data_IF_509305140377
#
_entry.id   IF_509305140377
#
_cell.length_a   1.000
_cell.length_b   1.000
_cell.length_c   1.000
_cell.angle_alpha   90.00
_cell.angle_beta   90.00
_cell.angle_gamma   90.00
#
_symmetry.space_group_name_H-M   'P 1'
#
loop_
_entity.id
_entity.type
_entity.pdbx_description
1 polymer ?
#
# COMPACT_ATOMS: atom_id res chain seq x y z
N UNK A 1 -18.41 16.72 -15.41
CA UNK A 1 -17.05 15.59 -14.82
C UNK A 1 -17.98 14.93 -13.55
N UNK A 2 -18.53 13.45 -13.39
CA UNK A 2 -18.67 13.01 -12.63
C UNK A 2 -17.30 11.80 -12.02
N UNK A 3 -16.69 12.55 -11.28
CA UNK A 3 -15.73 11.49 -10.74
C UNK A 3 -16.56 10.58 -10.51
N UNK A 4 -16.56 9.27 -10.75
CA UNK A 4 -16.91 7.93 -10.74
C UNK A 4 -16.37 7.57 -8.67
N UNK A 5 -17.90 7.28 -7.99
CA UNK A 5 -17.55 6.96 -6.66
C UNK A 5 -16.87 5.53 -6.41
N UNK A 6 -16.84 4.81 -7.36
CA UNK A 6 -16.09 3.46 -6.96
C UNK A 6 -14.01 4.30 -7.13
N UNK A 7 -13.49 5.00 -8.07
CA UNK A 7 -12.45 5.10 -8.26
C UNK A 7 -11.92 5.57 -6.87
N UNK A 8 -12.77 6.08 -6.17
CA UNK A 8 -12.45 6.68 -4.34
C UNK A 8 -12.13 5.92 -3.28
N UNK A 9 -13.02 4.53 -3.81
CA UNK A 9 -13.18 3.30 -2.50
C UNK A 9 -11.80 2.30 -3.25
N UNK A 10 -11.06 2.26 -4.21
CA UNK A 10 -10.44 1.42 -4.57
C UNK A 10 -9.16 2.28 -4.38
N UNK A 11 -9.10 3.23 -4.29
CA UNK A 11 -7.54 4.08 -4.25
C UNK A 11 -7.47 3.99 -2.34
N UNK A 12 -7.96 3.59 -1.36
CA UNK A 12 -8.00 3.08 -0.15
C UNK A 12 -7.52 1.78 -0.16
N UNK A 13 -7.14 1.02 -1.11
CA UNK A 13 -7.08 -0.28 -0.66
C UNK A 13 -5.76 -0.48 -1.38
N UNK A 14 -4.82 0.63 -2.07
CA UNK A 14 -4.42 0.05 -2.86
C UNK A 14 -2.86 0.13 -2.40
N UNK A 15 -2.46 -0.72 -2.55
CA UNK A 15 -1.16 -1.63 -3.28
C UNK A 15 -0.64 -0.60 -4.27
N UNK A 16 -0.15 0.23 -3.66
CA UNK A 16 1.51 0.56 -4.15
C UNK A 16 2.24 -0.31 -4.30
N UNK A 17 1.75 -1.17 -5.56
CA UNK A 17 3.62 -2.23 -5.93
C UNK A 17 4.18 -1.38 -6.54
N UNK A 18 5.17 -0.78 -6.14
CA UNK A 18 6.28 -0.47 -6.94
C UNK A 18 6.58 -1.17 -8.25
N UNK A 19 6.42 -0.74 -9.33
CA UNK A 19 6.50 -1.23 -10.69
C UNK A 19 7.85 -0.35 -11.01
N UNK A 20 8.90 -1.24 -11.41
CA UNK A 20 10.11 -0.88 -11.82
C UNK A 20 9.74 -1.01 -13.56
N UNK A 21 10.91 -0.18 -14.23
CA UNK A 21 11.08 -0.35 -15.51
C UNK A 21 11.27 -1.91 -16.39
N UNK A 22 10.82 -2.44 -16.83
CA UNK A 22 11.00 -3.54 -17.36
C UNK A 22 12.36 -3.88 -18.09
N UNK A 23 12.94 -5.03 -18.04
CA UNK A 23 14.59 -5.13 -18.49
C UNK A 23 14.51 -4.84 -19.88
N UNK A 24 15.42 -4.67 -20.82
CA UNK A 24 15.77 -4.25 -22.29
C UNK A 24 14.99 -5.40 -22.98
N UNK A 25 15.41 -6.80 -22.58
CA UNK A 25 15.00 -8.25 -22.80
C UNK A 25 12.55 -7.76 -23.20
N UNK A 26 12.42 -7.30 -21.86
CA UNK A 26 11.40 -7.40 -21.70
C UNK A 26 10.68 -6.54 -22.37
N UNK A 27 11.12 -5.14 -22.72
CA UNK A 27 10.37 -4.21 -22.62
C UNK A 27 10.83 -4.46 -24.62
N UNK A 28 11.74 -4.72 -25.40
CA UNK A 28 11.61 -5.54 -26.90
C UNK A 28 10.90 -6.07 -26.94
N UNK A 29 10.61 -7.31 -26.21
CA UNK A 29 9.61 -8.56 -26.47
C UNK A 29 8.00 -7.90 -26.21
N UNK A 30 7.79 -6.66 -25.52
CA UNK A 30 6.59 -5.90 -25.48
C UNK A 30 6.51 -5.40 -26.63
N UNK A 31 7.14 -4.70 -27.33
CA UNK A 31 7.02 -3.83 -28.66
C UNK A 31 7.34 -5.01 -29.72
N UNK A 32 8.29 -5.68 -29.98
CA UNK A 32 7.52 -7.11 -30.67
C UNK A 32 6.29 -7.54 -30.93
N UNK A 33 5.59 -7.60 -29.77
CA UNK A 33 4.26 -8.51 -29.47
C UNK A 33 3.04 -6.97 -30.20
N UNK A 34 3.26 -5.83 -29.58
CA UNK A 34 2.80 -4.36 -30.08
C UNK A 34 2.74 -4.63 -31.97
N UNK A 35 3.76 -4.51 -32.45
CA UNK A 35 4.36 -4.58 -33.75
C UNK A 35 3.87 -5.68 -34.47
N UNK A 36 3.38 -6.86 -33.62
CA UNK A 36 3.14 -8.28 -34.54
C UNK A 36 1.39 -7.73 -34.73
N UNK A 37 0.59 -7.03 -34.66
CA UNK A 37 -0.77 -6.46 -35.56
C UNK A 37 -1.66 -7.22 -35.41
N UNK A 38 -2.14 -8.02 -33.98
CA UNK A 38 -3.54 -8.20 -34.12
C UNK A 38 -4.08 -8.14 -32.46
N UNK A 39 -3.48 -7.32 -31.63
CA UNK A 39 -4.33 -7.29 -30.84
C UNK A 39 -4.86 -5.60 -30.62
N UNK A 40 -5.83 -5.24 -30.17
CA UNK A 40 -6.32 -3.84 -29.87
C UNK A 40 -5.51 -4.19 -28.44
N UNK A 41 -5.19 -2.83 -28.16
CA UNK A 41 -4.58 -1.98 -27.27
C UNK A 41 -5.29 -1.56 -25.99
N UNK A 42 -6.97 -1.93 -26.46
CA UNK A 42 -7.80 -1.94 -25.35
C UNK A 42 -8.29 -3.57 -25.17
N UNK A 43 -7.73 -3.38 -23.75
CA UNK A 43 -8.60 -5.10 -23.28
C UNK A 43 -7.26 -5.95 -23.12
N UNK A 44 -6.72 -6.29 -23.56
CA UNK A 44 -6.35 -7.76 -23.85
C UNK A 44 -6.30 -8.25 -22.04
N UNK A 45 -7.56 -8.51 -21.53
CA UNK A 45 -7.74 -9.12 -20.27
C UNK A 45 -7.85 -10.50 -20.83
N UNK A 46 -8.30 -11.07 -21.91
CA UNK A 46 -8.33 -12.32 -22.32
C UNK A 46 -7.50 -13.25 -22.02
N UNK A 47 -6.52 -13.13 -21.80
CA UNK A 47 -5.72 -13.98 -21.49
C UNK A 47 -5.20 -14.07 -19.88
N UNK A 48 -6.29 -13.41 -18.81
CA UNK A 48 -6.12 -13.54 -17.61
C UNK A 48 -7.24 -14.38 -16.89
N UNK A 49 -6.67 -15.49 -16.42
CA UNK A 49 -7.35 -16.04 -15.77
C UNK A 49 -8.25 -15.64 -14.24
N UNK A 50 -9.60 -15.07 -14.45
CA UNK A 50 -9.86 -14.70 -12.93
C UNK A 50 -9.77 -15.68 -11.97
N UNK A 51 -9.10 -15.31 -10.69
CA UNK A 51 -8.75 -15.95 -9.63
C UNK A 51 -10.09 -16.05 -8.40
N UNK A 52 -10.49 -15.06 -8.53
CA UNK A 52 -11.45 -14.66 -7.64
C UNK A 52 -12.60 -14.06 -8.57
N UNK A 53 -14.04 -14.72 -8.15
CA UNK A 53 -15.53 -14.28 -8.71
C UNK A 53 -16.35 -13.06 -7.86
N UNK A 54 -16.95 -12.60 -8.45
CA UNK A 54 -18.03 -10.87 -7.97
C UNK A 54 -18.50 -11.86 -6.67
N UNK A 55 -18.64 -12.81 -6.38
CA UNK A 55 -19.67 -13.68 -4.98
C UNK A 55 -18.59 -13.55 -3.86
N UNK A 56 -17.40 -14.35 -4.47
CA UNK A 56 -16.29 -14.54 -3.31
C UNK A 56 -15.88 -13.48 -2.58
N UNK A 57 -15.30 -12.25 -2.95
CA UNK A 57 -15.22 -10.87 -2.75
C UNK A 57 -15.86 -10.32 -1.81
N UNK A 58 -17.02 -10.44 -1.55
CA UNK A 58 -17.47 -10.20 -0.22
C UNK A 58 -17.61 -10.98 0.87
N UNK A 59 -17.51 -12.17 0.76
CA UNK A 59 -16.96 -13.18 1.54
C UNK A 59 -16.09 -13.14 2.37
N UNK A 60 -14.75 -12.96 1.50
CA UNK A 60 -13.76 -12.19 1.80
C UNK A 60 -13.15 -11.06 3.08
N UNK A 61 -14.13 -9.68 2.49
CA UNK A 61 -14.19 -8.57 3.01
C UNK A 61 -14.86 -8.83 4.84
N UNK A 62 -15.65 -9.75 4.49
CA UNK A 62 -16.81 -9.86 6.33
C UNK A 62 -15.56 -10.93 6.73
N UNK A 63 -15.01 -12.18 6.60
CA UNK A 63 -13.43 -12.47 7.07
C UNK A 63 -12.72 -11.58 7.48
N UNK A 64 -12.06 -10.08 7.04
CA UNK A 64 -11.36 -9.00 7.07
C UNK A 64 -11.81 -8.59 8.60
N UNK A 65 -13.32 -8.51 8.54
CA UNK A 65 -13.81 -7.21 9.45
C UNK A 65 -13.85 -8.44 10.85
N UNK A 66 -13.65 -10.05 10.95
CA UNK A 66 -13.59 -10.76 11.89
C UNK A 66 -12.56 -10.51 12.68
N UNK A 67 -11.01 -9.98 11.81
CA UNK A 67 -10.04 -10.44 12.59
C UNK A 67 -9.97 -9.01 13.71
N UNK A 68 -9.22 -9.19 14.77
CA UNK A 68 -9.60 -8.79 15.90
C UNK A 68 -8.11 -7.43 16.14
N UNK A 69 -8.54 -6.30 16.27
CA UNK A 69 -7.73 -5.21 16.64
C UNK A 69 -7.58 -4.70 17.92
N UNK A 70 -6.24 -4.81 18.25
CA UNK A 70 -5.84 -4.56 19.75
C UNK A 70 -6.10 -2.97 19.69
N UNK A 71 -6.76 -2.10 20.36
CA UNK A 71 -6.46 -0.96 20.84
C UNK A 71 -5.11 -0.38 20.62
N UNK A 72 -3.60 -0.86 21.36
CA UNK A 72 -2.96 -0.86 21.31
C UNK A 72 -1.94 -0.49 19.36
N UNK A 73 -2.32 -1.70 19.04
CA UNK A 73 -2.46 -1.36 17.54
C UNK A 73 -2.87 -0.21 16.68
N UNK A 74 -3.93 0.33 17.28
CA UNK A 74 -4.45 1.41 16.96
C UNK A 74 -3.35 2.52 16.79
N UNK A 75 -2.90 2.50 18.31
CA UNK A 75 -2.32 3.52 18.50
C UNK A 75 -1.18 3.46 17.98
N UNK A 76 -0.46 1.83 18.36
CA UNK A 76 1.12 2.55 17.34
C UNK A 76 0.64 2.48 15.46
N UNK A 77 -0.49 2.43 15.20
CA UNK A 77 -0.86 2.56 13.49
C UNK A 77 -1.09 4.52 13.42
N UNK A 78 -1.48 5.28 14.56
CA UNK A 78 -1.71 6.07 14.87
C UNK A 78 -0.47 7.33 14.96
N UNK A 79 0.37 6.47 15.45
CA UNK A 79 1.91 7.29 16.09
C UNK A 79 3.07 6.88 15.07
N UNK A 80 2.68 6.04 14.10
CA UNK A 80 3.48 6.30 13.12
C UNK A 80 2.95 7.61 11.92
N UNK A 81 1.53 7.56 11.86
CA UNK A 81 1.21 8.22 11.00
C UNK A 81 1.28 9.84 11.49
N UNK A 82 0.88 10.06 12.73
CA UNK A 82 1.42 11.05 13.24
C UNK A 82 2.70 11.99 13.49
N UNK A 83 3.87 10.80 13.32
CA UNK A 83 5.16 11.04 13.37
C UNK A 83 5.89 11.33 12.15
N UNK A 84 4.73 10.88 11.20
CA UNK A 84 5.25 11.60 9.52
C UNK A 84 5.44 13.04 9.41
N UNK A 85 4.14 13.66 10.41
CA UNK A 85 3.98 14.99 9.95
C UNK A 85 4.76 16.06 10.99
N UNK A 86 5.51 15.29 11.92
CA UNK A 86 6.62 15.72 12.46
C UNK A 86 8.44 15.70 12.39
N UNK A 87 8.30 14.87 11.16
CA UNK A 87 9.82 14.52 10.31
C UNK A 87 9.59 16.06 9.86
N UNK A 88 10.99 16.58 9.88
CA UNK A 88 11.61 17.83 9.27
C UNK A 88 12.06 17.25 7.79
N UNK A 89 12.05 15.85 7.73
CA UNK A 89 12.81 15.60 6.05
C UNK A 89 11.39 15.35 4.91
N UNK A 90 10.43 16.02 5.74
CA UNK A 90 8.73 15.36 5.36
C UNK A 90 8.12 17.15 5.15
N UNK A 91 7.91 17.39 3.40
CA UNK A 91 7.16 18.48 3.49
C UNK A 91 5.34 18.78 4.19
N UNK A 92 4.92 17.32 3.84
CA UNK A 92 4.11 16.64 3.55
C UNK A 92 4.09 15.16 4.58
N UNK A 93 3.33 15.00 5.65
CA UNK A 93 3.45 14.05 6.47
C UNK A 93 1.28 13.68 6.11
N UNK A 94 1.95 12.08 6.19
CA UNK A 94 0.30 11.44 6.17
C UNK A 94 -0.68 12.09 6.48
N UNK A 95 -2.22 12.06 6.01
CA UNK A 95 -3.41 12.51 6.19
C UNK A 95 -3.78 10.93 7.24
N UNK A 96 -4.83 11.01 8.12
CA UNK A 96 -5.62 10.36 8.92
C UNK A 96 -6.27 8.84 7.40
N UNK A 97 -6.25 9.02 6.60
CA UNK A 97 -6.98 7.75 5.75
C UNK A 97 -5.57 6.81 5.49
N UNK A 98 -4.28 7.40 5.73
CA UNK A 98 -2.81 6.46 6.34
C UNK A 98 -3.68 5.15 7.27
N UNK A 99 -3.84 5.94 8.24
CA UNK A 99 -4.07 4.91 9.61
C UNK A 99 -5.16 3.64 9.32
N UNK A 100 -5.97 4.28 8.18
CA UNK A 100 -7.26 3.23 8.61
C UNK A 100 -6.99 2.50 7.11
N UNK A 101 -6.01 2.39 6.47
CA UNK A 101 -5.43 2.13 5.17
C UNK A 101 -4.61 0.72 5.79
N UNK A 102 -3.55 1.39 6.67
CA UNK A 102 -2.90 0.37 7.75
C UNK A 102 -3.27 -1.10 7.87
N UNK A 103 -4.46 -0.21 9.12
CA UNK A 103 -5.57 -1.39 9.52
C UNK A 103 -6.11 -2.25 8.80
N UNK A 104 -6.70 -2.13 7.67
CA UNK A 104 -7.20 -2.58 6.85
C UNK A 104 -6.74 -3.57 6.07
N UNK A 105 -5.44 -3.16 5.55
CA UNK A 105 -4.22 -3.79 4.99
C UNK A 105 -3.74 -4.87 6.23
N UNK A 106 -3.36 -4.13 7.54
CA UNK A 106 -2.70 -5.49 8.43
C UNK A 106 -4.05 -6.29 8.73
N UNK A 107 -5.11 -6.20 8.49
CA UNK A 107 -5.92 -7.13 8.81
C UNK A 107 -5.76 -7.96 7.68
N UNK A 108 -6.08 -7.89 6.19
CA UNK A 108 -5.62 -8.78 5.54
C UNK A 108 -4.43 -9.35 5.33
N UNK A 109 -3.16 -8.83 5.80
CA UNK A 109 -2.29 -9.40 6.10
C UNK A 109 -1.97 -10.89 7.24
N UNK A 110 -3.32 -10.88 8.33
CA UNK A 110 -2.77 -11.28 9.28
C UNK A 110 -4.12 -12.89 8.74
N UNK A 111 -4.90 -12.35 8.04
CA UNK A 111 -5.64 -13.65 7.57
C UNK A 111 -5.03 -14.04 6.47
N UNK A 112 -3.34 -13.60 5.59
CA UNK A 112 -2.64 -14.61 5.16
C UNK A 112 -1.90 -15.43 5.36
N UNK A 113 -2.02 -14.90 6.87
CA UNK A 113 -0.42 -15.62 7.78
C UNK A 113 -1.29 -16.60 8.90
N UNK A 114 -2.83 -17.01 8.19
CA UNK A 114 -3.91 -17.56 8.94
C UNK A 114 -4.28 -17.32 10.07
N UNK A 115 -4.02 -16.28 10.83
CA UNK A 115 -4.14 -15.37 11.82
C UNK A 115 -5.40 -14.52 12.06
N UNK A 116 -6.60 -14.66 13.78
CA UNK A 116 -7.09 -14.50 13.77
C UNK A 116 -6.88 -12.88 14.14
N UNK A 117 -5.67 -12.29 14.27
CA UNK A 117 -5.32 -10.79 15.26
C UNK A 117 -4.66 -10.21 14.69
N UNK A 118 -4.26 -8.93 14.60
CA UNK A 118 -3.36 -8.53 14.20
C UNK A 118 -2.03 -8.17 15.06
N UNK A 119 -0.61 -8.24 14.28
CA UNK A 119 0.46 -7.42 15.18
C UNK A 119 0.90 -6.44 14.81
N UNK A 120 1.73 -5.94 15.57
CA UNK A 120 2.90 -4.75 15.77
C UNK A 120 3.76 -5.09 13.81
N UNK A 121 4.13 -5.72 13.57
CA UNK A 121 4.77 -6.45 12.32
C UNK A 121 3.95 -6.78 11.26
N UNK A 122 2.71 -6.58 11.62
CA UNK A 122 1.87 -6.61 10.32
C UNK A 122 1.49 -4.92 9.87
N UNK A 123 1.69 -4.19 10.50
CA UNK A 123 1.74 -2.65 10.53
C UNK A 123 2.95 -2.12 10.08
N UNK A 124 4.64 -2.98 10.86
CA UNK A 124 5.67 -2.42 10.09
C UNK A 124 6.10 -2.82 8.76
N UNK A 125 5.45 -4.36 8.57
CA UNK A 125 5.77 -4.52 7.22
C UNK A 125 4.94 -3.69 6.10
N UNK A 126 3.70 -3.24 6.05
CA UNK A 126 3.17 -3.16 5.32
C UNK A 126 3.26 -0.86 5.10
N UNK A 127 3.93 -0.76 6.02
CA UNK A 127 4.15 0.94 6.46
C UNK A 127 4.54 1.61 5.21
N UNK A 128 5.83 0.95 4.68
CA UNK A 128 6.47 1.59 3.40
C UNK A 128 5.26 1.57 2.58
N UNK A 129 4.53 0.04 2.09
CA UNK A 129 3.68 0.45 0.58
C UNK A 129 2.94 0.95 1.09
N UNK A 130 2.09 1.76 2.27
CA UNK A 130 1.17 2.65 2.44
C UNK A 130 1.25 4.01 2.38
N UNK A 131 2.71 4.24 3.04
CA UNK A 131 2.70 5.65 3.60
C UNK A 131 3.72 5.99 2.38
N UNK A 132 4.57 5.42 1.27
CA UNK A 132 5.43 6.02 -0.02
C UNK A 132 4.94 6.83 -0.51
N UNK A 133 3.50 6.51 -1.07
CA UNK A 133 2.38 7.77 -2.23
C UNK A 133 1.86 9.11 -0.96
N UNK A 134 1.91 8.66 0.11
CA UNK A 134 1.05 9.42 0.88
C UNK A 134 2.21 10.19 1.84
N UNK A 135 3.23 10.83 1.55
CA UNK A 135 4.52 11.66 2.11
C UNK A 135 4.83 12.25 0.98
N UNK A 136 5.56 13.68 1.34
CA UNK A 136 6.27 14.26 0.27
C UNK A 136 8.17 14.52 0.93
N UNK A 137 9.28 14.16 0.56
CA UNK A 137 9.66 15.07 0.80
C UNK A 137 10.00 16.18 1.00
N UNK A 138 10.97 16.84 1.98
CA UNK A 138 11.44 18.11 1.85
C UNK A 138 12.30 18.35 0.51
N UNK A 139 12.38 19.49 0.69
CA UNK A 139 13.62 19.85 -0.61
C UNK A 139 14.78 19.85 -0.10
N UNK A 140 15.00 20.15 1.39
CA UNK A 140 16.08 19.39 1.88
C UNK A 140 16.39 18.26 1.75
N UNK A 141 15.94 16.93 2.04
CA UNK A 141 15.84 15.75 1.44
C UNK A 141 15.67 15.48 0.37
N UNK A 142 15.27 16.00 -0.56
CA UNK A 142 15.94 15.56 -2.14
C UNK A 142 16.52 16.36 -2.47
N UNK A 143 18.01 17.22 -1.92
CA UNK A 143 18.98 17.48 -2.25
C UNK A 143 20.30 16.65 -1.82
N UNK A 144 19.59 16.23 -0.65
CA UNK A 144 20.16 15.15 0.01
C UNK A 144 20.50 13.73 -0.99
N UNK A 145 19.43 13.59 -1.66
CA UNK A 145 19.02 12.00 -2.12
C UNK A 145 18.12 11.35 -1.28
N UNK A 146 18.08 11.55 -0.05
CA UNK A 146 17.72 10.54 0.81
C UNK A 146 16.32 10.25 0.05
N UNK A 147 15.94 8.81 -0.13
CA UNK A 147 14.71 8.00 -0.11
C UNK A 147 13.86 8.51 0.48
N UNK A 148 12.32 8.11 -0.02
CA UNK A 148 11.41 7.96 1.03
C UNK A 148 11.12 6.84 1.70
N UNK A 149 11.75 5.47 1.14
CA UNK A 149 11.72 4.23 1.93
C UNK A 149 12.67 4.41 3.00
N UNK A 150 13.97 4.99 2.68
CA UNK A 150 14.90 5.18 3.81
C UNK A 150 14.10 6.32 5.13
N UNK A 151 13.41 7.23 4.90
CA UNK A 151 12.36 7.93 5.88
C UNK A 151 11.98 7.02 6.66
N UNK A 152 11.19 6.58 6.01
CA UNK A 152 10.15 5.50 6.58
C UNK A 152 10.78 4.41 7.17
N UNK A 153 12.05 3.77 6.73
CA UNK A 153 12.60 2.83 7.59
C UNK A 153 13.04 3.65 8.79
N UNK A 154 13.49 4.78 9.04
CA UNK A 154 14.18 6.02 10.24
C UNK A 154 12.22 5.64 10.92
N UNK A 155 11.78 6.10 10.91
CA UNK A 155 9.84 5.87 11.23
C UNK A 155 10.03 5.05 12.15
N UNK A 156 10.08 3.88 11.38
CA UNK A 156 9.69 2.48 11.91
C UNK A 156 10.92 2.52 13.21
N UNK A 157 11.97 2.81 12.92
CA UNK A 157 12.72 2.49 14.15
C UNK A 157 12.75 3.64 15.29
N UNK A 158 11.85 4.87 15.12
CA UNK A 158 11.91 6.13 15.89
C UNK A 158 10.45 5.74 16.77
N UNK A 159 9.88 5.05 16.58
CA UNK A 159 8.07 4.72 17.19
C UNK A 159 8.01 3.59 17.91
N UNK A 160 7.80 3.27 19.04
CA UNK A 160 8.41 2.69 19.89
C UNK A 160 6.90 1.28 19.94
N UNK A 161 7.62 -0.13 19.59
CA UNK A 161 6.48 -0.87 19.02
C UNK A 161 5.45 -1.25 20.72
N UNK A 162 4.60 -1.57 20.78
CA UNK A 162 3.89 -1.79 21.88
C UNK A 162 3.72 -3.26 22.44
N UNK A 163 4.55 -3.36 23.50
CA UNK A 163 4.48 -4.46 24.20
C UNK A 163 3.49 -5.23 24.19
N UNK A 164 3.18 -6.85 24.33
CA UNK A 164 2.48 -7.68 24.32
C UNK A 164 2.19 -7.94 25.83
#
# INVERSE_FOLDING_TARGET
YEIMPSLVGSEMCIRDSRIDYPQEAQEKALLSRLLGFEVPLANNTAAITPLLDATTLPTLQKTLLEVQVDERIIDYALALVRKTRAMPQLSAGAGPRAGIALLVASRARAVLQKRGYVIPEDIKALAPAVLRHRVQRSAEAEIDDISTDALLAQLLQTVPVPRQ
#
